data_IF_329442308021
#
_entry.id   IF_329442308021
#
_cell.length_a   1.000
_cell.length_b   1.000
_cell.length_c   1.000
_cell.angle_alpha   90.00
_cell.angle_beta   90.00
_cell.angle_gamma   90.00
#
_symmetry.space_group_name_H-M   'P 1'
#
loop_
_entity.id
_entity.type
_entity.pdbx_description
1 polymer ?
#
# COMPACT_ATOMS: atom_id res chain seq x y z
N UNK A 1 1.16 -13.75 -13.64
CA UNK A 1 2.12 -12.96 -12.94
C UNK A 1 1.77 -12.85 -11.69
N UNK A 2 2.32 -13.25 -10.46
CA UNK A 2 1.33 -13.38 -9.09
C UNK A 2 -0.48 -13.16 -8.90
N UNK A 3 -0.57 -11.44 -9.44
CA UNK A 3 -1.76 -10.43 -9.27
C UNK A 3 -2.50 -11.25 -10.42
N UNK A 4 -2.30 -12.18 -11.33
CA UNK A 4 -3.26 -12.72 -12.69
C UNK A 4 -4.07 -13.52 -11.62
N UNK A 5 -3.82 -14.29 -10.70
CA UNK A 5 -4.59 -15.03 -9.78
C UNK A 5 -6.02 -14.01 -9.32
N UNK A 6 -6.13 -12.81 -9.11
CA UNK A 6 -6.88 -12.05 -8.45
C UNK A 6 -8.01 -11.68 -9.21
N UNK A 7 -8.95 -11.34 -8.98
CA UNK A 7 -9.56 -10.31 -10.47
C UNK A 7 -9.76 -8.58 -9.80
N UNK A 8 -8.70 -8.37 -8.86
CA UNK A 8 -8.12 -7.18 -8.52
C UNK A 8 -7.19 -7.32 -7.03
N UNK A 9 -6.41 -6.02 -7.00
CA UNK A 9 -5.77 -6.16 -5.57
C UNK A 9 -5.88 -4.57 -5.25
N UNK A 10 -6.44 -4.25 -3.96
CA UNK A 10 -6.66 -3.41 -3.47
C UNK A 10 -5.49 -2.94 -2.37
N UNK A 11 -5.16 -1.75 -2.71
CA UNK A 11 -4.45 -1.20 -1.49
C UNK A 11 -5.19 0.40 -0.79
N UNK A 12 -5.52 -0.25 0.81
CA UNK A 12 -5.94 1.04 1.24
C UNK A 12 -5.58 1.58 2.20
N UNK A 13 -5.38 2.89 2.79
CA UNK A 13 -5.07 3.54 3.69
C UNK A 13 -3.67 4.82 3.74
N UNK A 14 -2.91 4.94 4.70
CA UNK A 14 -1.94 5.83 4.74
C UNK A 14 -0.89 6.03 3.77
N UNK A 15 0.13 6.53 3.80
CA UNK A 15 1.01 6.47 3.37
C UNK A 15 1.92 5.42 3.27
N UNK A 16 1.75 4.56 4.69
CA UNK A 16 2.44 3.33 4.14
C UNK A 16 2.26 2.39 3.45
N UNK A 17 0.64 2.31 3.20
CA UNK A 17 -0.06 1.96 2.05
C UNK A 17 0.45 2.62 0.55
N UNK A 18 0.35 3.70 0.66
CA UNK A 18 0.92 4.40 -0.81
C UNK A 18 2.45 3.78 -0.91
N UNK A 19 3.34 3.84 -0.11
CA UNK A 19 4.38 3.77 -0.18
C UNK A 19 5.25 2.34 -0.99
N UNK A 20 4.11 1.14 -0.31
CA UNK A 20 4.35 -0.24 -0.63
C UNK A 20 4.13 -0.59 -2.24
N UNK A 21 2.64 0.60 -2.56
CA UNK A 21 1.96 0.23 -3.33
C UNK A 21 3.00 0.91 -4.80
N UNK A 22 3.57 1.89 -4.30
CA UNK A 22 4.99 2.87 -5.25
C UNK A 22 5.66 1.34 -5.17
N UNK A 23 6.18 0.66 -4.41
CA UNK A 23 7.62 -0.30 -4.87
C UNK A 23 6.97 -1.47 -5.03
N UNK A 24 5.39 -2.51 -4.71
CA UNK A 24 4.85 -3.36 -6.28
C UNK A 24 5.39 -2.59 -7.56
N UNK A 25 4.90 -0.87 -8.08
CA UNK A 25 5.12 -0.80 -9.08
C UNK A 25 6.72 -0.95 -9.66
N UNK A 26 7.51 -0.48 -9.00
CA UNK A 26 8.80 -1.06 -9.47
C UNK A 26 8.99 -2.44 -9.65
N UNK A 27 8.66 -3.12 -8.88
CA UNK A 27 8.36 -4.50 -9.45
C UNK A 27 7.75 -4.72 -10.84
N UNK A 28 6.70 -4.36 -11.05
CA UNK A 28 5.38 -4.57 -11.99
C UNK A 28 5.81 -3.92 -13.06
N UNK A 29 7.06 -3.39 -13.55
CA UNK A 29 7.64 -2.32 -14.53
C UNK A 29 9.19 -2.38 -14.43
N UNK A 30 9.23 -3.35 -13.72
CA UNK A 30 11.22 -4.11 -13.74
C UNK A 30 11.89 -2.57 -13.81
N UNK A 31 11.47 -1.77 -12.90
CA UNK A 31 12.41 -0.38 -12.77
C UNK A 31 12.72 -0.01 -11.35
N UNK A 32 13.88 -0.46 -11.34
CA UNK A 32 14.24 0.41 -9.78
C UNK A 32 14.96 1.77 -9.32
N UNK A 33 15.00 2.42 -10.77
CA UNK A 33 14.82 4.11 -10.32
C UNK A 33 13.76 4.68 -10.35
N UNK A 34 12.71 4.55 -11.19
CA UNK A 34 11.38 5.25 -11.34
C UNK A 34 10.17 4.21 -10.91
N UNK A 35 10.18 3.56 -11.49
CA UNK A 35 8.86 2.17 -11.35
C UNK A 35 7.58 2.92 -10.40
N UNK A 36 8.32 3.42 -9.39
CA UNK A 36 6.98 4.03 -8.25
C UNK A 36 6.74 5.42 -8.63
N UNK A 37 6.64 6.01 -9.55
CA UNK A 37 6.65 6.92 -10.33
C UNK A 37 5.67 7.52 -11.60
N UNK A 38 4.79 8.26 -11.48
CA UNK A 38 4.23 9.00 -12.81
C UNK A 38 5.19 9.51 -13.99
N UNK A 39 6.27 8.83 -14.46
CA UNK A 39 7.33 9.81 -15.21
C UNK A 39 6.78 10.66 -16.35
N UNK A 40 5.92 10.18 -16.82
CA UNK A 40 5.13 10.87 -18.21
C UNK A 40 4.49 12.24 -17.26
N UNK A 41 4.53 12.41 -16.24
CA UNK A 41 3.96 13.64 -15.73
C UNK A 41 5.23 14.61 -15.11
N UNK A 42 6.60 14.29 -15.62
CA UNK A 42 7.46 14.83 -14.59
C UNK A 42 8.53 15.41 -15.94
N UNK A 43 9.01 16.78 -15.55
CA UNK A 43 10.32 16.81 -16.48
C UNK A 43 11.31 16.47 -16.51
N UNK A 44 12.62 16.26 -16.90
CA UNK A 44 13.83 15.55 -16.99
C UNK A 44 14.28 15.91 -15.94
N UNK A 45 14.49 16.91 -15.39
CA UNK A 45 15.46 17.92 -13.55
C UNK A 45 14.74 17.18 -12.75
N UNK A 46 12.84 16.73 -12.75
CA UNK A 46 12.71 16.05 -11.84
C UNK A 46 12.67 14.80 -11.49
N UNK A 47 12.79 13.80 -12.89
CA UNK A 47 13.17 13.01 -13.06
C UNK A 47 14.30 12.77 -12.75
N UNK A 48 15.47 13.07 -12.79
CA UNK A 48 16.79 13.08 -12.24
C UNK A 48 16.87 13.35 -10.67
N UNK A 49 15.66 14.50 -9.99
CA UNK A 49 15.84 13.99 -9.15
C UNK A 49 14.99 13.38 -7.63
N UNK A 50 13.96 12.53 -8.68
CA UNK A 50 13.38 11.82 -8.14
C UNK A 50 13.79 10.17 -8.03
N UNK A 51 14.40 9.87 -8.67
CA UNK A 51 15.66 8.73 -8.69
C UNK A 51 15.42 7.94 -7.15
N UNK A 52 15.29 6.49 -7.68
CA UNK A 52 15.91 5.76 -6.15
C UNK A 52 15.26 5.97 -5.12
N UNK A 53 15.69 6.01 -3.72
CA UNK A 53 15.47 6.51 -2.74
C UNK A 53 14.71 7.46 -2.56
N UNK A 54 15.14 8.67 -3.69
CA UNK A 54 14.29 9.80 -3.26
C UNK A 54 12.46 9.64 -3.84
N UNK A 55 12.42 8.54 -4.65
CA UNK A 55 10.53 8.19 -5.07
C UNK A 55 10.02 7.83 -3.96
N UNK A 56 10.59 7.67 -2.70
CA UNK A 56 9.73 7.08 -1.54
C UNK A 56 10.19 8.21 -0.44
N UNK A 57 11.14 8.90 -0.16
CA UNK A 57 11.38 9.54 0.74
C UNK A 57 11.24 11.60 0.65
N UNK A 58 11.51 11.85 -0.72
CA UNK A 58 11.20 12.93 -0.68
C UNK A 58 9.65 13.90 -1.09
N UNK A 59 9.60 14.63 -0.47
CA UNK A 59 7.81 14.85 -0.41
C UNK A 59 7.86 15.90 -1.91
N UNK A 60 8.68 16.09 -2.48
CA UNK A 60 7.95 16.85 -3.75
C UNK A 60 7.57 15.35 -4.87
N UNK A 61 8.75 14.19 -4.79
CA UNK A 61 8.34 12.86 -5.52
C UNK A 61 7.09 12.37 -5.42
N UNK A 62 7.08 12.39 -4.19
CA UNK A 62 5.40 11.57 -3.65
C UNK A 62 4.23 11.80 -4.26
N UNK A 63 4.48 12.87 -4.86
CA UNK A 63 3.14 13.90 -5.69
C UNK A 63 2.92 13.25 -7.01
N UNK A 64 4.17 12.05 -7.76
CA UNK A 64 3.90 11.81 -8.65
C UNK A 64 4.08 9.99 -8.59
N UNK A 65 3.66 9.67 -7.03
CA UNK A 65 3.42 7.92 -6.93
C UNK A 65 2.30 7.62 -7.89
N UNK A 66 2.51 6.28 -7.86
CA UNK A 66 1.55 5.92 -9.06
C UNK A 66 0.44 5.79 -8.16
N UNK A 67 -0.80 5.73 -8.78
CA UNK A 67 -1.77 5.42 -7.97
C UNK A 67 -3.08 4.22 -7.94
N UNK A 68 -3.52 3.86 -9.73
CA UNK A 68 -3.68 2.88 -10.37
C UNK A 68 -2.95 2.45 -11.22
N UNK A 69 -3.29 1.08 -11.83
CA UNK A 69 -2.78 0.34 -12.82
C UNK A 69 -3.52 1.47 -14.57
N UNK A 70 -4.75 1.57 -14.50
CA UNK A 70 -4.87 2.43 -15.67
C UNK A 70 -4.53 3.53 -15.96
N UNK A 71 -3.59 4.44 -15.02
CA UNK A 71 -2.61 5.49 -15.23
C UNK A 71 -1.07 4.73 -15.82
N UNK A 72 -0.84 3.71 -15.35
CA UNK A 72 0.41 3.07 -16.11
C UNK A 72 -0.02 2.73 -17.71
N UNK A 73 -1.38 2.14 -17.86
CA UNK A 73 -1.28 1.68 -19.27
C UNK A 73 -1.80 2.40 -20.38
N UNK A 74 -2.42 3.27 -19.36
CA UNK A 74 -2.78 4.36 -20.89
C UNK A 74 -1.01 5.05 -21.47
N UNK A 75 -0.41 5.13 -20.31
CA UNK A 75 0.63 6.23 -20.83
C UNK A 75 1.74 5.15 -21.30
N UNK A 76 1.91 4.03 -21.05
CA UNK A 76 2.96 3.11 -21.35
C UNK A 76 2.71 3.29 -23.41
N UNK A 77 1.35 3.37 -23.61
CA UNK A 77 1.75 3.39 -25.11
C UNK A 77 1.84 4.56 -25.64
N UNK A 78 1.97 5.62 -25.05
CA UNK A 78 2.15 7.00 -25.34
C UNK A 78 3.38 7.33 -25.16
N UNK A 79 4.47 7.16 -24.19
CA UNK A 79 5.51 7.48 -23.85
C UNK A 79 6.82 7.00 -24.26
N UNK A 80 7.87 7.28 -24.67
CA UNK A 80 8.88 6.23 -25.33
C UNK A 80 9.91 6.16 -24.10
N UNK A 81 9.25 7.15 -23.12
CA UNK A 81 10.14 7.31 -21.56
C UNK A 81 9.57 6.21 -20.59
N UNK A 82 8.46 5.75 -20.85
CA UNK A 82 7.39 4.32 -19.97
C UNK A 82 8.39 3.33 -20.05
N UNK A 83 8.78 2.69 -18.68
CA UNK A 83 8.77 1.82 -18.21
C UNK A 83 8.40 0.29 -18.59
N UNK A 84 8.61 -0.24 -18.97
CA UNK A 84 7.57 -1.84 -20.18
C UNK A 84 6.78 -2.46 -18.37
N UNK A 85 5.55 -2.69 -18.66
CA UNK A 85 5.04 -2.79 -17.78
C UNK A 85 4.18 -4.65 -17.75
N UNK A 86 4.72 -5.25 -17.07
CA UNK A 86 4.46 -6.66 -17.28
C UNK A 86 3.03 -7.26 -16.50
N UNK A 87 2.35 -6.49 -16.19
CA UNK A 87 0.63 -6.75 -15.37
C UNK A 87 -0.42 -5.78 -15.97
N UNK A 88 -0.65 -5.90 -17.24
CA UNK A 88 -1.67 -4.89 -18.16
C UNK A 88 -3.20 -5.56 -17.76
N UNK A 89 -3.35 -6.62 -17.29
CA UNK A 89 -4.63 -7.64 -17.02
C UNK A 89 -5.40 -7.20 -15.74
N UNK A 90 -4.27 -7.08 -14.82
CA UNK A 90 -5.61 -7.85 -13.27
C UNK A 90 -4.93 -5.80 -12.81
N UNK A 91 -6.53 -5.60 -12.55
CA UNK A 91 -6.80 -3.98 -11.92
C UNK A 91 -6.20 -4.29 -10.27
N UNK A 92 -5.42 -3.09 -9.99
CA UNK A 92 -5.20 -2.65 -9.00
C UNK A 92 -4.74 -1.61 -9.14
N UNK A 93 -5.49 -0.25 -7.52
CA UNK A 93 -5.25 0.92 -7.25
C UNK A 93 -4.43 0.95 -6.07
N UNK A 94 -4.31 1.89 -5.45
CA UNK A 94 -4.15 3.03 -3.59
C UNK A 94 -5.35 3.52 -4.07
N UNK A 95 -6.28 3.32 -2.59
CA UNK A 95 -7.08 4.19 -2.26
C UNK A 95 -6.29 5.19 -1.02
N UNK A 96 -6.25 6.17 -0.86
CA UNK A 96 -6.30 6.64 0.12
C UNK A 96 -7.58 7.17 0.99
N UNK A 97 -7.92 6.68 2.38
CA UNK A 97 -8.79 7.40 2.83
C UNK A 97 -7.89 8.58 4.32
N UNK A 98 -8.65 9.15 4.87
CA UNK A 98 -8.01 10.19 6.08
C UNK A 98 -9.19 10.29 7.14
N UNK A 99 -10.61 10.11 7.10
CA UNK A 99 -11.31 9.98 7.87
C UNK A 99 -12.41 8.28 7.81
N UNK A 100 -13.12 8.25 9.16
CA UNK A 100 -13.95 7.68 9.11
C UNK A 100 -14.88 7.85 9.47
N UNK A 101 -16.02 7.85 9.31
CA UNK A 101 -16.82 7.17 7.79
C UNK A 101 -15.35 7.59 6.80
N UNK A 102 -15.35 6.67 5.89
CA UNK A 102 -14.71 6.96 4.36
C UNK A 102 -15.48 7.53 3.38
N UNK A 103 -14.82 8.37 2.73
CA UNK A 103 -15.75 9.33 1.32
C UNK A 103 -16.05 8.52 0.44
N UNK A 104 -17.23 9.07 0.22
CA UNK A 104 -17.98 8.47 -0.93
C UNK A 104 -16.94 7.84 -2.43
N UNK A 105 -16.64 8.58 -2.24
CA UNK A 105 -15.33 8.94 -3.74
C UNK A 105 -14.38 7.37 -3.31
N UNK A 106 -14.05 7.12 -2.13
CA UNK A 106 -12.66 5.98 -1.65
C UNK A 106 -13.61 4.81 -2.11
N UNK A 107 -15.30 4.73 -1.45
CA UNK A 107 -15.99 3.83 -1.77
C UNK A 107 -16.20 3.39 -2.42
N UNK A 108 -16.57 3.87 -3.44
CA UNK A 108 -17.25 4.27 -4.98
C UNK A 108 -15.90 3.66 -6.01
N UNK A 109 -15.01 4.03 -5.18
CA UNK A 109 -13.52 3.18 -6.26
C UNK A 109 -13.49 1.88 -5.64
N UNK A 110 -13.19 1.81 -4.85
CA UNK A 110 -13.32 0.39 -4.13
C UNK A 110 -14.44 -0.46 -4.74
N UNK A 111 -15.58 -0.27 -4.20
CA UNK A 111 -16.78 -0.86 -5.05
C UNK A 111 -16.57 -1.17 -6.76
N UNK A 112 -16.21 -0.06 -7.39
CA UNK A 112 -15.67 -0.76 -9.23
C UNK A 112 -14.83 -1.68 -8.89
N UNK A 113 -13.91 -2.05 -8.16
CA UNK A 113 -12.59 -2.82 -8.49
C UNK A 113 -13.39 -4.38 -7.98
N UNK A 114 -13.61 -4.39 -6.41
CA UNK A 114 -14.18 -5.47 -5.93
C UNK A 114 -15.85 -5.78 -6.00
N UNK A 115 -16.32 -5.10 -6.76
CA UNK A 115 -17.69 -5.57 -7.11
C UNK A 115 -18.25 -5.93 -8.71
N UNK A 116 -17.21 -4.89 -9.49
CA UNK A 116 -17.52 -5.64 -10.92
C UNK A 116 -16.93 -6.43 -11.05
N UNK A 117 -17.06 -7.23 -11.35
CA UNK A 117 -15.74 -8.79 -11.73
C UNK A 117 -17.01 -9.73 -12.30
N UNK A 118 -16.56 -10.67 -13.03
CA UNK A 118 -17.41 -11.42 -13.99
C UNK A 118 -16.86 -12.95 -13.43
N UNK A 119 -16.11 -13.33 -12.85
CA UNK A 119 -15.62 -14.79 -12.05
C UNK A 119 -15.44 -14.74 -10.70
N UNK A 120 -16.34 -14.66 -9.80
CA UNK A 120 -17.01 -14.92 -8.62
C UNK A 120 -16.26 -15.42 -7.47
N UNK A 121 -15.22 -16.44 -8.58
CA UNK A 121 -14.32 -17.74 -7.28
C UNK A 121 -12.39 -17.30 -8.00
N UNK A 122 -12.33 -15.50 -8.49
CA UNK A 122 -11.06 -15.20 -8.10
C UNK A 122 -11.05 -14.07 -6.85
N UNK A 123 -10.19 -14.45 -5.94
CA UNK A 123 -10.47 -13.67 -4.87
C UNK A 123 -9.98 -11.71 -5.46
N UNK A 124 -10.53 -10.93 -4.68
CA UNK A 124 -9.93 -9.67 -4.29
C UNK A 124 -9.17 -9.27 -3.20
N UNK A 125 -7.87 -9.23 -2.96
CA UNK A 125 -7.04 -9.28 -1.63
C UNK A 125 -7.05 -7.49 -1.44
N UNK A 126 -7.29 -7.28 -0.10
CA UNK A 126 -7.34 -6.06 0.30
C UNK A 126 -5.94 -5.52 1.33
N UNK A 127 -5.23 -5.16 0.92
CA UNK A 127 -4.00 -4.78 1.86
C UNK A 127 -4.63 -3.51 2.36
N UNK A 128 -4.36 -3.49 3.95
CA UNK A 128 -4.78 -2.30 5.27
C UNK A 128 -3.80 -1.58 5.33
N UNK A 129 -3.60 -0.52 5.72
CA UNK A 129 -2.90 0.31 6.52
C UNK A 129 -3.73 1.14 7.24
N UNK A 130 -2.91 1.38 8.84
CA UNK A 130 -3.37 2.35 9.66
C UNK A 130 -2.49 3.02 10.85
N UNK A 131 -1.22 3.74 9.83
CA UNK A 131 -0.47 3.78 10.62
C UNK A 131 -0.12 5.17 11.52
N UNK A 132 1.69 5.99 11.26
CA UNK A 132 1.61 6.92 11.57
C UNK A 132 0.46 8.22 11.25
N UNK A 133 0.24 8.41 10.32
CA UNK A 133 -0.87 9.07 10.39
C UNK A 133 -1.88 9.62 11.10
N UNK A 134 -2.47 8.18 11.95
CA UNK A 134 -3.54 8.20 12.89
C UNK A 134 -2.65 9.06 14.29
N UNK A 135 -1.71 8.93 14.25
CA UNK A 135 -1.57 8.96 15.86
C UNK A 135 -1.65 7.50 16.27
N UNK A 136 -1.77 6.71 16.30
CA UNK A 136 -2.02 5.10 16.87
C UNK A 136 -3.03 5.30 17.25
N UNK A 137 -4.00 6.11 17.12
CA UNK A 137 -5.52 6.03 17.43
C UNK A 137 -5.88 4.52 17.75
N UNK A 138 -6.04 3.95 18.31
CA UNK A 138 -6.72 2.52 18.39
C UNK A 138 -8.25 2.52 17.88
N UNK A 139 -9.00 3.95 18.60
CA UNK A 139 -10.25 3.61 18.99
C UNK A 139 -10.65 4.12 17.37
N UNK A 140 -9.77 5.22 16.59
CA UNK A 140 -9.98 5.49 15.20
C UNK A 140 -9.48 4.44 14.49
N UNK A 141 -8.89 3.47 14.71
CA UNK A 141 -8.22 1.88 14.00
C UNK A 141 -9.58 0.91 13.79
N UNK A 142 -10.00 0.59 15.07
CA UNK A 142 -11.52 -0.36 15.43
C UNK A 142 -12.77 0.43 14.39
N UNK A 143 -12.77 1.81 14.78
CA UNK A 143 -13.54 1.99 13.79
C UNK A 143 -13.36 1.94 12.18
N UNK A 144 -12.62 2.10 11.74
CA UNK A 144 -11.82 2.32 10.39
C UNK A 144 -12.20 0.93 9.61
N UNK A 145 -11.17 -0.19 10.63
CA UNK A 145 -11.47 -1.88 10.29
C UNK A 145 -13.11 -2.38 10.24
N UNK A 146 -13.95 -1.64 11.07
CA UNK A 146 -15.70 -2.14 11.06
C UNK A 146 -16.32 -1.55 10.34
N UNK A 147 -15.75 -0.36 9.41
CA UNK A 147 -16.33 0.50 8.37
C UNK A 147 -15.67 -0.69 6.97
N UNK A 148 -14.60 -0.69 6.88
CA UNK A 148 -14.40 -1.30 5.76
C UNK A 148 -14.37 -2.93 5.63
N UNK A 149 -14.48 -3.67 6.61
CA UNK A 149 -14.83 -4.76 6.53
C UNK A 149 -16.38 -5.03 6.94
N UNK A 150 -17.65 -4.32 6.63
CA UNK A 150 -19.16 -3.95 6.29
C UNK A 150 -18.70 -3.57 4.73
N UNK A 151 -17.88 -2.87 4.60
CA UNK A 151 -17.92 -2.30 3.00
C UNK A 151 -17.31 -3.55 2.32
N UNK A 152 -16.32 -4.42 2.88
CA UNK A 152 -15.83 -5.70 2.26
C UNK A 152 -17.10 -6.81 1.82
N UNK A 153 -17.51 -6.86 3.25
CA UNK A 153 -18.72 -8.31 3.38
C UNK A 153 -19.63 -7.59 2.23
N UNK A 154 -20.15 -6.56 1.88
CA UNK A 154 -21.71 -6.40 0.28
C UNK A 154 -20.98 -6.51 -0.65
N UNK A 155 -19.48 -6.53 -0.71
CA UNK A 155 -19.26 -7.47 -2.53
C UNK A 155 -19.44 -8.89 -2.49
N UNK A 156 -20.21 -9.25 -1.21
CA UNK A 156 -20.66 -10.85 -1.57
C UNK A 156 -19.59 -11.54 -2.26
N UNK A 157 -18.21 -11.72 -1.88
CA UNK A 157 -17.39 -12.58 -2.65
C UNK A 157 -16.12 -12.68 -1.72
N UNK A 158 -14.97 -13.56 -1.56
CA UNK A 158 -14.01 -14.01 -1.24
C UNK A 158 -12.93 -12.45 -1.35
N UNK A 159 -12.78 -11.48 -0.07
CA UNK A 159 -12.02 -10.60 0.65
C UNK A 159 -10.80 -10.92 1.11
N UNK A 160 -9.83 -11.90 1.02
CA UNK A 160 -8.69 -11.79 1.86
C UNK A 160 -8.13 -10.43 2.28
N UNK A 161 -8.36 -9.87 3.97
CA UNK A 161 -7.65 -8.78 4.13
C UNK A 161 -6.76 -8.82 4.62
N UNK A 162 -5.03 -7.76 4.35
CA UNK A 162 -4.07 -8.37 5.19
C UNK A 162 -3.88 -6.72 5.73
N UNK A 163 -4.03 -6.86 6.98
CA UNK A 163 -3.84 -5.49 8.60
C UNK A 163 -1.87 -5.02 7.84
N UNK A 164 -1.78 -3.94 7.40
CA UNK A 164 -0.05 -3.56 7.46
C UNK A 164 -0.09 -2.88 9.11
N UNK A 165 0.44 -3.21 9.82
CA UNK A 165 0.89 -2.85 11.39
C UNK A 165 1.82 -1.99 10.78
N UNK A 166 2.08 -1.17 11.45
CA UNK A 166 2.88 0.18 11.85
C UNK A 166 4.30 -0.12 11.63
N UNK A 167 5.01 0.86 11.05
CA UNK A 167 6.41 0.49 10.73
C UNK A 167 7.20 1.75 12.25
N UNK A 168 8.21 1.22 12.87
CA UNK A 168 8.56 1.79 13.54
C UNK A 168 9.81 3.03 12.88
N UNK A 169 9.93 4.12 14.26
CA UNK A 169 10.60 5.43 14.46
C UNK A 169 11.86 5.18 14.18
N UNK A 170 12.83 5.43 12.71
CA UNK A 170 14.04 5.61 13.08
C UNK A 170 15.10 5.99 14.02
N UNK A 171 16.06 6.21 14.31
CA UNK A 171 17.15 6.38 15.35
C UNK A 171 16.86 8.32 14.75
N UNK A 172 16.84 8.39 13.85
CA UNK A 172 16.95 10.25 13.62
C UNK A 172 15.76 10.98 13.78
N UNK A 173 14.88 10.14 14.41
CA UNK A 173 13.82 11.10 14.76
C UNK A 173 13.46 12.07 15.47
N UNK A 174 13.25 12.95 15.69
CA UNK A 174 13.64 14.18 16.56
C UNK A 174 12.76 13.59 17.35
N UNK A 175 12.59 13.81 19.20
CA UNK A 175 12.09 13.55 20.34
C UNK A 175 10.69 14.15 20.35
N UNK A 176 9.94 13.74 20.29
CA UNK A 176 8.46 13.57 20.05
C UNK A 176 7.61 13.13 21.05
N UNK A 177 6.29 13.17 21.42
CA UNK A 177 5.05 12.48 22.08
C UNK A 177 4.94 10.93 21.58
N UNK A 178 5.08 10.45 20.73
CA UNK A 178 5.37 9.29 20.53
C UNK A 178 6.82 8.43 20.22
N UNK A 179 7.46 7.66 20.80
CA UNK A 179 8.10 6.64 20.63
C UNK A 179 8.04 5.01 20.00
N UNK A 180 8.71 4.42 19.50
CA UNK A 180 9.13 3.20 19.58
C UNK A 180 8.27 2.39 20.68
N UNK A 181 8.29 2.79 21.63
CA UNK A 181 7.65 1.89 22.49
C UNK A 181 5.99 2.03 22.40
N UNK A 182 5.38 2.79 22.43
CA UNK A 182 3.95 3.50 21.89
C UNK A 182 3.13 2.57 20.43
N UNK A 183 4.37 2.98 19.45
CA UNK A 183 4.27 2.13 18.37
C UNK A 183 4.24 0.69 18.53
N UNK A 184 4.60 -0.01 19.34
CA UNK A 184 4.74 -1.28 19.76
C UNK A 184 3.93 -2.28 20.56
N UNK A 185 3.03 -1.20 21.26
CA UNK A 185 1.81 -1.46 21.76
C UNK A 185 0.60 -1.60 21.54
N UNK A 186 1.18 -0.44 20.38
CA UNK A 186 -0.53 -0.36 19.33
C UNK A 186 -0.30 -1.86 18.68
N UNK A 187 1.24 -2.23 17.90
CA UNK A 187 0.78 -3.47 17.00
C UNK A 187 0.83 -4.43 17.91
N UNK A 188 0.88 -4.27 19.09
CA UNK A 188 0.55 -5.57 20.19
C UNK A 188 -1.14 -5.84 19.90
N UNK A 189 -1.75 -4.62 20.31
CA UNK A 189 -3.27 -4.73 20.18
C UNK A 189 -3.73 -4.78 18.45
N UNK A 190 -3.15 -4.70 17.45
CA UNK A 190 -3.47 -5.02 16.19
C UNK A 190 -3.62 -6.18 15.80
N UNK A 191 -2.45 -6.96 16.62
CA UNK A 191 -2.12 -8.26 16.63
C UNK A 191 -3.35 -9.06 17.31
N UNK A 192 -3.98 -8.57 18.26
CA UNK A 192 -4.71 -9.72 18.67
C UNK A 192 -6.23 -9.11 17.79
N UNK A 193 -6.58 -8.43 17.61
CA UNK A 193 -8.10 -7.79 16.76
C UNK A 193 -7.90 -8.19 15.36
N UNK A 194 -6.56 -8.14 14.73
CA UNK A 194 -7.03 -9.06 13.29
C UNK A 194 -7.52 -10.39 13.07
N UNK A 195 -6.89 -11.45 13.86
CA UNK A 195 -7.57 -12.58 13.45
C UNK A 195 -9.26 -12.74 14.19
N UNK A 196 -9.43 -11.97 15.29
CA UNK A 196 -10.80 -11.71 15.39
C UNK A 196 -11.68 -11.20 14.28
N UNK A 197 -11.10 -10.68 13.75
CA UNK A 197 -11.83 -9.87 12.43
C UNK A 197 -11.40 -10.62 11.19
N UNK A 198 -11.10 -12.12 10.83
CA UNK A 198 -10.25 -12.57 9.78
C UNK A 198 -9.48 -12.31 9.32
N UNK A 199 -8.62 -11.42 9.41
CA UNK A 199 -7.77 -10.89 9.04
C UNK A 199 -6.38 -11.14 9.08
N UNK A 200 -5.56 -11.26 8.06
CA UNK A 200 -3.93 -11.69 8.38
C UNK A 200 -3.25 -10.43 8.59
N UNK A 201 -2.09 -10.14 9.45
CA UNK A 201 -1.35 -9.38 10.17
C UNK A 201 0.23 -9.20 9.67
N UNK A 202 0.44 -8.11 9.08
CA UNK A 202 1.77 -8.06 8.74
C UNK A 202 2.58 -6.88 9.33
N UNK A 203 3.46 -7.72 10.55
CA UNK A 203 4.12 -6.52 11.51
C UNK A 203 5.79 -5.82 10.84
N UNK A 204 4.98 -4.57 10.45
CA UNK A 204 6.06 -3.85 10.01
C UNK A 204 7.29 -3.66 10.67
N UNK A 205 6.73 -3.08 11.93
CA UNK A 205 7.66 -2.72 13.42
C UNK A 205 8.55 -3.64 13.21
N UNK A 206 8.34 -4.58 13.29
CA UNK A 206 9.89 -5.82 13.48
C UNK A 206 10.79 -5.96 12.43
N UNK A 207 10.82 -5.34 11.08
CA UNK A 207 11.35 -5.02 9.95
C UNK A 207 11.82 -3.81 10.14
N UNK A 208 11.67 -2.60 10.71
CA UNK A 208 11.48 -1.53 10.84
C UNK A 208 12.92 -1.32 11.82
N UNK A 209 12.49 -1.54 13.00
CA UNK A 209 13.30 -1.18 14.29
C UNK A 209 14.51 -1.02 14.30
N UNK A 210 15.38 -2.24 13.24
CA UNK A 210 16.84 -2.13 12.45
C UNK A 210 17.01 -1.47 11.38
N UNK A 211 16.01 -1.43 11.04
CA UNK A 211 16.15 -0.68 9.85
C UNK A 211 17.02 1.14 9.75
N UNK A 212 17.49 1.10 8.77
CA UNK A 212 17.95 2.73 8.03
C UNK A 212 16.88 3.70 7.81
N UNK A 213 17.14 4.81 8.71
CA UNK A 213 15.65 5.69 8.35
C UNK A 213 16.65 6.68 8.27
N UNK A 214 16.37 7.54 7.41
CA UNK A 214 16.99 9.06 6.46
C UNK A 214 16.53 10.04 7.71
N UNK A 215 15.07 10.16 7.66
CA UNK A 215 14.55 11.55 7.88
C UNK A 215 13.85 10.92 9.66
N UNK A 216 14.16 9.22 10.01
CA UNK A 216 13.47 8.73 10.85
C UNK A 216 11.98 8.47 10.98
N UNK A 217 11.28 8.88 10.40
CA UNK A 217 9.84 8.68 9.99
C UNK A 217 9.51 7.56 8.73
N UNK A 218 10.20 7.83 7.59
CA UNK A 218 10.02 6.92 6.48
C UNK A 218 11.38 6.69 6.15
N UNK A 219 11.03 5.28 5.39
CA UNK A 219 12.25 4.59 4.99
C UNK A 219 12.49 4.28 3.61
N UNK A 220 13.44 4.27 2.99
CA UNK A 220 13.91 4.33 1.65
C UNK A 220 13.48 3.14 0.91
N UNK A 221 13.96 2.62 -0.63
CA UNK A 221 13.59 2.36 -1.48
C UNK A 221 14.16 0.08 -1.05
N UNK A 222 14.73 0.30 -0.27
CA UNK A 222 15.29 -1.22 -0.28
C UNK A 222 14.92 -1.22 0.92
N UNK A 223 13.76 -0.91 2.14
CA UNK A 223 12.77 -1.05 2.60
C UNK A 223 11.44 -1.42 2.06
N UNK A 224 11.64 0.02 1.50
CA UNK A 224 9.66 -0.49 0.64
C UNK A 224 9.68 -1.25 -0.18
N UNK A 225 11.03 -2.28 -1.12
CA UNK A 225 10.81 -2.90 -2.06
C UNK A 225 10.50 -4.47 -0.92
N UNK A 226 11.53 -4.38 0.15
CA UNK A 226 11.16 -5.43 1.09
C UNK A 226 9.79 -5.51 1.41
N UNK A 227 9.19 -4.89 1.74
CA UNK A 227 7.67 -4.72 2.01
C UNK A 227 6.65 -5.20 1.27
N UNK A 228 7.33 -4.26 0.09
CA UNK A 228 6.04 -4.92 -1.22
C UNK A 228 6.41 -6.39 -1.68
N UNK A 229 7.87 -6.62 -1.08
CA UNK A 229 8.26 -8.44 -1.42
C UNK A 229 7.25 -9.55 -0.54
N UNK A 230 7.19 -8.92 0.64
CA UNK A 230 6.38 -9.28 1.67
C UNK A 230 4.58 -9.52 1.73
N UNK A 231 4.19 -8.73 0.81
CA UNK A 231 2.89 -8.57 0.10
C UNK A 231 2.76 -9.72 -0.88
N UNK A 232 3.54 -9.56 -2.09
CA UNK A 232 3.73 -10.36 -3.18
C UNK A 232 3.60 -12.41 -2.41
N UNK A 233 4.77 -12.29 -1.14
CA UNK A 233 4.43 -13.35 -0.59
C UNK A 233 3.25 -14.15 0.40
N UNK A 234 2.63 -13.19 1.04
CA UNK A 234 1.20 -13.18 1.50
C UNK A 234 0.09 -13.67 0.02
N UNK A 235 0.44 -12.96 -0.74
CA UNK A 235 -0.53 -13.12 -2.03
C UNK A 235 -0.42 -14.64 -2.91
N UNK A 236 0.50 -14.97 -2.35
CA UNK A 236 1.32 -15.91 -3.04
C UNK A 236 0.23 -17.42 -2.39
N UNK A 237 0.59 -17.20 -0.96
CA UNK A 237 -0.23 -18.11 -0.25
C UNK A 237 -1.27 -18.36 0.07
N UNK A 238 -2.24 -16.79 -0.94
CA UNK A 238 -3.51 -16.97 -0.52
C UNK A 238 -3.97 -18.18 -2.08
N UNK A 239 -5.20 -19.01 -1.15
CA UNK A 239 -6.01 -19.99 -2.03
C UNK A 239 -6.86 -19.18 -3.23
N UNK A 240 -6.42 -19.69 -4.48
CA UNK A 240 -7.56 -19.23 -5.69
C UNK A 240 -8.22 -20.71 -6.22
N UNK A 241 -9.48 -20.37 -6.11
CA UNK A 241 -9.98 -21.57 -6.67
C UNK A 241 -9.39 -21.75 -7.93
#
# INVERSE_FOLDING_TARGET
MILERFSAVVFLGDETAQTIYAALNVFLREDISHGGLQEWLMTDDERIACKCNAQFLDNNCLGFSVKNFEEVVKNEANDPKGSPYTCQRTPHAYIPFMTTPASTAAIATFQSLAYQKPDPWRPTPVIFSLGHRFSHDMKFSIDSINEWIGITNGAERNIPILLLGPTAYGVSKQPGTEGNMDIWKYQDELNRIAPDKHMDILRLWNLTIQASSTDGERYGESVALVEAMMIINWLSKLETS
#
